data_IF_672516445588
#
_entry.id   IF_672516445588
#
_cell.length_a   1.000
_cell.length_b   1.000
_cell.length_c   1.000
_cell.angle_alpha   90.00
_cell.angle_beta   90.00
_cell.angle_gamma   90.00
#
_symmetry.space_group_name_H-M   'P 1'
#
loop_
_entity.id
_entity.type
_entity.pdbx_description
1 polymer ?
#
# COMPACT_ATOMS: atom_id res chain seq x y z
N UNK A 1 13.73 10.40 -19.26
CA UNK A 1 13.18 8.97 -19.39
C UNK A 1 12.46 8.12 -18.63
N UNK A 2 11.96 7.01 -19.27
CA UNK A 2 10.80 6.47 -18.85
C UNK A 2 11.03 6.53 -17.78
N UNK A 3 10.23 6.08 -16.63
CA UNK A 3 10.21 5.63 -14.97
C UNK A 3 10.79 4.37 -15.46
N UNK A 4 11.40 3.27 -14.41
CA UNK A 4 10.86 1.53 -14.74
C UNK A 4 9.76 1.44 -13.81
N UNK A 5 8.98 0.19 -14.42
CA UNK A 5 7.83 -0.55 -13.63
C UNK A 5 8.16 -0.33 -11.93
N UNK A 6 9.06 -0.95 -11.84
CA UNK A 6 9.34 -0.94 -10.12
C UNK A 6 9.63 0.36 -9.66
N UNK A 7 10.45 1.19 -10.05
CA UNK A 7 9.83 2.32 -9.48
C UNK A 7 8.95 3.38 -9.34
N UNK A 8 7.79 2.90 -10.40
CA UNK A 8 6.05 3.20 -10.39
C UNK A 8 5.96 2.77 -9.15
N UNK A 9 5.89 1.32 -8.86
CA UNK A 9 5.29 0.25 -7.85
C UNK A 9 6.23 1.06 -6.53
N UNK A 10 7.11 1.04 -6.65
CA UNK A 10 7.56 1.41 -5.22
C UNK A 10 6.85 3.18 -4.86
N UNK A 11 6.99 3.91 -5.80
CA UNK A 11 6.37 5.68 -5.29
C UNK A 11 5.09 5.15 -4.89
N UNK A 12 4.02 4.22 -5.55
CA UNK A 12 2.72 4.26 -5.45
C UNK A 12 2.71 3.38 -3.84
N UNK A 13 3.72 2.19 -3.59
CA UNK A 13 3.30 1.46 -2.50
C UNK A 13 4.16 2.70 -1.14
N UNK A 14 5.03 3.38 -1.76
CA UNK A 14 5.54 4.95 -0.87
C UNK A 14 4.23 5.48 0.12
N UNK A 15 3.32 5.55 -1.25
CA UNK A 15 2.30 6.58 -0.76
C UNK A 15 1.24 6.01 -0.19
N UNK A 16 0.89 4.55 -0.24
CA UNK A 16 -0.26 3.98 0.10
C UNK A 16 0.69 3.74 1.69
N UNK A 17 1.79 3.76 1.89
CA UNK A 17 2.37 3.48 3.33
C UNK A 17 2.36 4.61 4.45
N UNK A 18 2.57 5.80 3.51
CA UNK A 18 2.45 7.53 4.02
C UNK A 18 0.50 8.10 4.45
N UNK A 19 0.11 6.95 3.26
CA UNK A 19 -1.31 7.46 3.79
C UNK A 19 -1.68 6.44 4.67
N UNK A 20 -0.93 4.80 5.10
CA UNK A 20 -1.54 4.02 6.43
C UNK A 20 -1.21 4.76 7.66
N UNK A 21 0.41 5.76 7.51
CA UNK A 21 0.77 6.32 8.60
C UNK A 21 -0.35 7.87 9.19
N UNK A 22 -1.10 8.27 8.16
CA UNK A 22 -1.74 9.38 7.98
C UNK A 22 -3.56 9.39 8.46
N UNK A 23 -4.00 7.88 8.47
CA UNK A 23 -4.50 7.14 9.00
C UNK A 23 -4.57 7.02 10.25
N UNK A 24 -3.27 6.81 10.91
CA UNK A 24 -3.12 6.57 12.50
C UNK A 24 -3.06 7.79 12.77
N UNK A 25 -2.37 8.60 12.61
CA UNK A 25 -2.84 10.03 13.38
C UNK A 25 -3.39 10.32 13.08
N UNK A 26 -4.95 10.22 12.11
CA UNK A 26 -6.25 10.80 12.50
C UNK A 26 -6.99 9.84 13.41
N UNK A 27 -7.28 8.36 12.92
CA UNK A 27 -7.34 7.58 14.18
C UNK A 27 -6.93 8.19 15.95
N UNK A 28 -5.64 8.53 16.12
CA UNK A 28 -5.02 9.42 17.35
C UNK A 28 -6.25 10.42 17.65
N UNK A 29 -6.58 10.92 17.06
CA UNK A 29 -6.97 12.63 16.79
C UNK A 29 -8.68 12.23 17.11
N UNK A 30 -9.06 10.77 16.64
CA UNK A 30 -10.54 10.60 16.83
C UNK A 30 -11.10 10.74 15.55
N UNK A 31 -10.81 11.32 14.22
CA UNK A 31 -10.92 11.99 13.36
C UNK A 31 -11.28 11.33 12.30
N UNK A 32 -12.77 10.50 12.73
CA UNK A 32 -12.90 9.58 11.67
C UNK A 32 -13.50 9.61 10.38
N UNK A 33 -13.60 11.10 9.61
CA UNK A 33 -13.81 12.04 8.87
C UNK A 33 -12.66 11.64 7.56
N UNK A 34 -11.46 12.24 8.67
CA UNK A 34 -10.64 12.54 7.26
C UNK A 34 -10.34 10.54 7.53
N UNK A 35 -10.25 9.85 8.42
CA UNK A 35 -9.75 8.10 8.05
C UNK A 35 -10.68 7.83 7.21
N UNK A 36 -12.03 8.09 6.86
CA UNK A 36 -12.67 7.48 5.38
C UNK A 36 -12.17 8.40 4.40
N UNK A 37 -11.99 9.53 4.20
CA UNK A 37 -11.39 10.24 3.33
C UNK A 37 -10.03 9.94 3.21
N UNK A 38 -9.06 9.29 4.06
CA UNK A 38 -7.91 8.78 3.02
C UNK A 38 -8.21 7.34 3.35
N UNK A 39 -9.25 6.77 3.62
CA UNK A 39 -8.94 5.44 2.57
C UNK A 39 -9.68 5.86 1.30
N UNK A 40 -10.49 6.36 0.68
CA UNK A 40 -10.82 6.61 -1.21
C UNK A 40 -9.17 6.77 -1.45
N UNK A 41 -8.95 7.76 -0.62
CA UNK A 41 -7.56 8.10 -1.69
C UNK A 41 -6.21 7.01 -1.96
N UNK A 42 -6.71 5.96 -0.46
CA UNK A 42 -5.88 5.04 -0.78
C UNK A 42 -6.24 3.85 -1.57
N UNK A 43 -7.64 3.75 -2.15
CA UNK A 43 -8.27 2.49 -2.85
C UNK A 43 -7.87 2.88 -4.66
N UNK A 44 -7.83 4.45 -4.69
CA UNK A 44 -7.63 4.76 -6.11
C UNK A 44 -5.97 4.39 -6.43
N UNK A 45 -5.02 4.07 -5.07
CA UNK A 45 -3.97 3.87 -5.24
C UNK A 45 -3.49 2.75 -5.86
N UNK A 46 -4.47 1.75 -4.96
CA UNK A 46 -4.35 0.20 -5.07
C UNK A 46 -4.79 -0.02 -6.29
N UNK A 47 -6.01 0.08 -7.08
CA UNK A 47 -6.53 0.24 -8.32
C UNK A 47 -5.59 0.32 -9.19
N UNK A 48 -4.63 1.34 -9.04
CA UNK A 48 -3.42 2.24 -10.03
C UNK A 48 -1.96 0.73 -10.21
N UNK A 49 -2.14 0.83 -9.01
CA UNK A 49 -0.94 -0.57 -8.35
C UNK A 49 -1.46 -2.09 -9.19
N UNK A 50 -2.74 -2.62 -8.97
CA UNK A 50 -3.39 -3.46 -9.74
C UNK A 50 -3.52 -3.41 -11.25
N UNK A 51 -3.38 -2.26 -11.95
CA UNK A 51 -3.66 -2.33 -12.99
C UNK A 51 -1.77 -2.28 -14.02
N UNK A 52 -1.38 -1.61 -13.04
CA UNK A 52 0.16 -2.10 -13.29
C UNK A 52 0.91 -3.13 -13.06
N UNK A 53 0.42 -4.21 -12.48
CA UNK A 53 0.82 -5.51 -12.25
C UNK A 53 0.09 -6.32 -13.08
N UNK A 54 -0.98 -6.19 -13.64
CA UNK A 54 -1.85 -6.57 -15.09
C UNK A 54 -0.90 -6.53 -16.23
N UNK A 55 -0.76 -5.22 -16.69
CA UNK A 55 0.02 -4.72 -17.61
C UNK A 55 1.48 -5.27 -17.60
N UNK A 56 2.04 -5.47 -16.39
CA UNK A 56 3.40 -6.38 -16.69
C UNK A 56 3.23 -8.19 -16.53
N UNK A 57 2.13 -8.46 -16.49
CA UNK A 57 1.97 -9.77 -16.54
C UNK A 57 1.97 -10.06 -18.57
N UNK A 58 1.74 -9.32 -19.24
CA UNK A 58 1.29 -9.85 -20.45
C UNK A 58 2.46 -9.21 -20.94
N UNK A 59 3.20 -10.27 -21.00
CA UNK A 59 5.20 -9.78 -21.52
C UNK A 59 4.78 -10.78 -22.74
N UNK A 60 5.06 -10.49 -23.55
CA UNK A 60 5.14 -11.04 -25.06
C UNK A 60 6.37 -12.61 -25.04
N UNK A 61 5.81 -13.75 -25.26
CA UNK A 61 6.55 -15.04 -25.05
C UNK A 61 8.00 -14.98 -26.09
N UNK A 62 7.85 -14.28 -26.74
CA UNK A 62 9.08 -14.02 -27.89
C UNK A 62 10.18 -13.03 -27.01
N UNK A 63 10.23 -12.51 -25.97
CA UNK A 63 11.41 -11.99 -25.19
C UNK A 63 12.15 -12.15 -24.79
N UNK A 64 13.95 -12.68 -25.21
CA UNK A 64 14.60 -12.75 -24.18
C UNK A 64 15.07 -12.27 -23.13
N UNK A 65 15.07 -12.46 -22.15
CA UNK A 65 15.88 -12.28 -20.88
C UNK A 65 17.40 -11.39 -21.04
N UNK A 66 17.81 -10.44 -20.79
CA UNK A 66 18.68 -9.79 -20.42
C UNK A 66 19.85 -10.70 -19.50
N UNK A 67 20.84 -10.79 -19.94
CA UNK A 67 21.89 -11.62 -18.89
C UNK A 67 21.94 -10.21 -17.36
N UNK A 68 21.95 -11.09 -16.67
CA UNK A 68 21.48 -10.14 -15.25
C UNK A 68 20.39 -9.68 -14.52
N UNK A 69 19.77 -9.30 -15.43
CA UNK A 69 17.78 -8.77 -15.52
C UNK A 69 17.57 -9.40 -14.63
N UNK A 70 17.23 -10.71 -14.44
CA UNK A 70 16.86 -11.70 -13.18
C UNK A 70 17.00 -11.53 -11.67
N UNK A 71 18.39 -11.10 -11.65
CA UNK A 71 18.56 -10.79 -10.05
C UNK A 71 18.69 -9.58 -9.68
N UNK A 72 18.66 -8.83 -10.62
CA UNK A 72 18.05 -7.15 -10.53
C UNK A 72 16.35 -7.11 -10.06
N UNK A 73 15.63 -7.66 -10.97
CA UNK A 73 14.05 -7.85 -10.87
C UNK A 73 14.08 -8.48 -9.04
N UNK A 74 14.51 -9.69 -9.03
CA UNK A 74 14.55 -10.51 -7.62
C UNK A 74 14.78 -9.40 -6.32
N UNK A 75 16.33 -8.70 -6.23
CA UNK A 75 16.20 -7.60 -5.87
C UNK A 75 15.10 -6.59 -5.67
N UNK A 76 14.41 -6.10 -6.88
CA UNK A 76 13.22 -4.97 -6.46
C UNK A 76 12.41 -5.91 -5.89
N UNK A 77 11.86 -6.87 -6.36
CA UNK A 77 10.39 -7.89 -5.66
C UNK A 77 10.96 -7.96 -4.40
N UNK A 78 12.08 -8.67 -3.68
CA UNK A 78 12.44 -8.08 -2.50
C UNK A 78 12.38 -6.94 -1.59
N UNK A 79 12.71 -5.69 -2.19
CA UNK A 79 12.33 -4.38 -2.16
C UNK A 79 10.90 -4.16 -1.41
N UNK A 80 10.27 -4.53 -3.26
CA UNK A 80 8.71 -4.05 -2.59
C UNK A 80 8.14 -4.81 -1.67
N UNK A 81 8.42 -6.62 -1.37
CA UNK A 81 7.64 -7.37 -0.53
C UNK A 81 8.00 -6.25 0.89
N UNK A 82 9.31 -5.82 1.11
CA UNK A 82 9.69 -5.13 2.35
C UNK A 82 8.46 -4.44 3.13
N UNK A 83 8.48 -3.28 1.54
CA UNK A 83 7.25 -2.24 1.77
C UNK A 83 6.10 -2.88 2.07
N UNK A 84 5.37 -3.98 1.52
CA UNK A 84 4.02 -3.99 1.39
C UNK A 84 3.77 -5.21 2.44
N UNK A 85 5.25 -5.64 3.80
CA UNK A 85 5.32 -5.91 5.09
C UNK A 85 4.72 -4.75 5.63
N UNK A 86 5.73 -3.83 5.82
CA UNK A 86 5.31 -2.48 6.38
C UNK A 86 3.96 -2.17 6.65
N UNK A 87 3.06 -2.04 5.10
CA UNK A 87 1.99 -1.72 5.13
C UNK A 87 1.23 -2.36 5.84
N UNK A 88 1.16 -3.41 5.61
CA UNK A 88 0.08 -4.41 6.33
C UNK A 88 0.36 -4.38 8.18
N UNK A 89 1.76 -4.32 8.37
CA UNK A 89 1.70 -4.01 9.61
C UNK A 89 1.15 -2.87 10.10
N UNK A 90 1.51 -1.77 9.36
CA UNK A 90 0.15 -0.63 9.90
C UNK A 90 -1.29 -0.70 9.48
N UNK A 91 -1.52 -1.37 9.01
CA UNK A 91 -2.64 -1.34 8.63
C UNK A 91 -3.74 -2.11 9.91
N UNK A 92 -2.89 -3.55 9.97
CA UNK A 92 -3.28 -4.35 11.52
C UNK A 92 -3.31 -3.56 12.89
N UNK A 93 -2.00 -2.27 12.92
CA UNK A 93 -2.22 -1.93 13.89
C UNK A 93 -3.46 -0.74 14.44
N UNK A 94 -3.91 -0.03 12.87
CA UNK A 94 -5.05 1.18 12.89
C UNK A 94 -6.25 0.18 12.92
N UNK A 95 -6.40 -1.30 12.40
CA UNK A 95 -7.47 -1.89 12.55
C UNK A 95 -7.66 -1.81 14.14
N UNK A 96 -6.50 -2.90 14.68
CA UNK A 96 -6.83 -2.54 16.11
C UNK A 96 -6.81 -1.10 16.99
N UNK A 97 -6.50 -0.46 16.76
CA UNK A 97 -6.99 0.99 17.41
C UNK A 97 -8.43 1.18 16.86
N UNK A 98 -8.81 1.39 15.77
CA UNK A 98 -10.12 1.37 15.35
C UNK A 98 -10.94 0.77 15.99
N UNK A 99 -10.97 -0.21 16.93
CA UNK A 99 -11.44 -1.55 16.88
C UNK A 99 -12.19 -1.05 18.77
N UNK A 100 -10.69 -1.12 19.01
CA UNK A 100 -10.97 -0.63 20.66
C UNK A 100 -11.63 0.79 20.97
N UNK A 101 -11.58 1.62 19.59
CA UNK A 101 -12.01 3.06 19.89
C UNK A 101 -14.15 2.80 19.28
N UNK A 102 -14.11 2.04 18.61
CA UNK A 102 -15.93 1.25 18.60
C UNK A 102 -15.98 0.64 20.00
N UNK A 103 -15.57 -0.32 20.52
CA UNK A 103 -15.77 -0.47 21.90
C UNK A 103 -16.33 0.00 22.67
N UNK A 104 -15.13 1.34 23.18
CA UNK A 104 -15.46 2.27 23.94
C UNK A 104 -16.90 2.79 23.73
N UNK A 105 -17.12 3.01 22.23
CA UNK A 105 -18.39 4.02 22.15
C UNK A 105 -19.30 3.19 22.49
N UNK A 106 -19.40 1.80 22.02
CA UNK A 106 -20.24 0.90 23.08
C UNK A 106 -20.50 0.96 24.28
N UNK A 107 -19.62 0.85 25.04
CA UNK A 107 -19.54 1.02 26.51
C UNK A 107 -20.60 2.06 27.10
N UNK A 108 -20.45 3.23 26.32
CA UNK A 108 -20.73 4.45 26.60
C UNK A 108 -22.49 4.79 26.11
N UNK A 109 -22.94 4.21 25.13
CA UNK A 109 -23.77 4.51 24.57
C UNK A 109 -25.14 3.34 25.85
N UNK A 110 -26.41 3.97 25.77
CA UNK A 110 -27.44 3.23 26.92
C UNK A 110 -28.06 2.47 25.96
#
# INVERSE_FOLDING_TARGET
MAKSLASMQFELLREVFDLARAQRASLERDDLDEVLSLMGEREVIIERLARLAEEAAETPENVLSFPGSEEHARQDQLALDTVIRGILEHDRQNEAMLFDKIQQIREELP
#
